data_IF_659508675604
#
_entry.id   IF_659508675604
#
_cell.length_a   1.000
_cell.length_b   1.000
_cell.length_c   1.000
_cell.angle_alpha   90.00
_cell.angle_beta   90.00
_cell.angle_gamma   90.00
#
_symmetry.space_group_name_H-M   'P 1'
#
loop_
_entity.id
_entity.type
_entity.pdbx_description
1 polymer ?
#
# COMPACT_ATOMS: atom_id res chain seq x y z
N UNK A 1 2.13 -3.71 -3.99
CA UNK A 1 1.85 -1.70 -3.67
C UNK A 1 0.98 -1.84 -2.83
N UNK A 2 0.54 -0.52 -2.68
CA UNK A 2 -0.39 -0.24 -1.29
C UNK A 2 -1.38 0.34 -1.79
N UNK A 3 -2.72 -0.04 -1.45
CA UNK A 3 -3.75 1.37 -1.61
C UNK A 3 -4.30 1.45 0.35
N UNK A 4 -3.34 2.17 0.77
CA UNK A 4 -3.88 2.71 2.16
C UNK A 4 -2.82 4.14 2.05
N UNK A 5 -2.44 4.17 3.50
CA UNK A 5 -1.79 5.38 4.16
C UNK A 5 -0.22 5.31 4.03
N UNK A 6 0.33 6.52 3.10
CA UNK A 6 1.61 6.93 3.07
C UNK A 6 2.38 7.00 4.03
N UNK A 7 2.19 7.17 5.49
CA UNK A 7 2.62 7.26 6.79
C UNK A 7 2.78 6.04 7.87
N UNK A 8 3.00 5.44 7.56
CA UNK A 8 2.27 3.91 7.82
C UNK A 8 3.63 2.63 7.97
N UNK A 9 3.56 1.70 8.79
CA UNK A 9 4.56 0.71 8.42
C UNK A 9 3.43 -0.67 7.99
N UNK A 10 3.88 -0.48 6.92
CA UNK A 10 2.55 -1.71 6.45
C UNK A 10 1.18 -1.95 6.62
N UNK A 11 0.45 -0.56 6.45
CA UNK A 11 -0.55 0.14 6.89
C UNK A 11 -1.16 0.56 7.97
N UNK A 12 -0.19 -0.47 9.27
CA UNK A 12 -0.58 0.13 10.33
C UNK A 12 -0.06 1.51 11.22
N UNK A 13 -0.09 2.25 12.67
CA UNK A 13 0.33 2.95 12.86
C UNK A 13 1.97 2.87 13.07
N UNK A 14 2.91 3.64 12.62
CA UNK A 14 4.28 3.81 12.48
C UNK A 14 4.47 3.91 14.29
N UNK A 15 4.37 4.27 15.03
CA UNK A 15 4.94 4.75 16.46
C UNK A 15 4.48 2.86 17.32
N UNK A 16 3.11 2.64 17.33
CA UNK A 16 2.45 1.63 17.72
C UNK A 16 3.60 0.54 17.46
N UNK A 17 3.91 -0.05 16.23
CA UNK A 17 4.83 -0.99 15.48
C UNK A 17 6.22 -0.60 16.00
N UNK A 18 6.91 0.60 15.88
CA UNK A 18 8.24 0.43 16.31
C UNK A 18 8.44 0.23 18.18
N UNK A 19 6.96 0.95 18.77
CA UNK A 19 7.05 0.41 20.03
C UNK A 19 6.97 -1.07 20.11
N UNK A 20 6.43 -1.72 19.61
CA UNK A 20 6.07 -3.54 20.28
C UNK A 20 7.80 -3.83 19.31
N UNK A 21 8.71 -3.62 18.38
CA UNK A 21 9.88 -3.48 18.30
C UNK A 21 10.61 -3.68 19.17
N UNK A 22 10.63 -2.19 19.82
CA UNK A 22 11.45 -2.36 20.63
C UNK A 22 11.36 -2.95 22.01
N UNK A 23 9.83 -3.36 22.60
CA UNK A 23 10.00 -3.64 23.89
C UNK A 23 9.41 -4.83 23.89
N UNK A 24 9.25 -5.79 22.15
CA UNK A 24 8.38 -6.88 22.11
C UNK A 24 7.31 -6.93 23.01
N UNK A 25 6.59 -5.97 23.25
CA UNK A 25 5.09 -6.04 24.21
C UNK A 25 3.96 -5.94 22.61
N UNK A 26 2.91 -7.01 22.88
CA UNK A 26 1.76 -6.96 22.23
C UNK A 26 1.20 -5.66 21.68
N UNK A 27 1.06 -5.35 20.72
CA UNK A 27 0.08 -3.67 20.53
C UNK A 27 -1.77 -4.43 19.99
N UNK A 28 -2.02 -3.18 19.73
CA UNK A 28 -3.12 -3.56 19.04
C UNK A 28 -2.93 -2.72 17.83
N UNK A 29 -3.67 -3.59 16.34
CA UNK A 29 -3.14 -2.44 15.09
C UNK A 29 -4.43 -1.80 15.11
N UNK A 30 -3.72 -0.81 14.44
CA UNK A 30 -5.02 1.15 14.18
C UNK A 30 -4.45 0.87 13.07
N UNK A 31 -5.10 1.78 12.37
CA UNK A 31 -4.18 2.51 11.15
C UNK A 31 -3.76 3.45 10.82
N UNK A 32 -2.72 3.28 10.09
CA UNK A 32 -1.77 4.45 9.89
C UNK A 32 -1.66 5.30 9.24
N UNK A 33 -1.10 6.89 9.44
CA UNK A 33 -1.70 7.76 9.16
C UNK A 33 -1.05 8.03 7.48
N UNK A 34 -1.17 9.65 7.65
CA UNK A 34 -1.07 10.67 6.14
C UNK A 34 -1.95 9.98 4.57
N UNK A 35 -1.11 10.46 4.02
CA UNK A 35 -2.08 10.37 2.72
C UNK A 35 -2.59 9.05 1.89
N UNK A 36 -3.60 8.82 1.35
CA UNK A 36 -3.78 7.12 0.77
C UNK A 36 -2.75 7.52 -0.60
N UNK A 37 -2.32 6.76 -0.40
CA UNK A 37 -1.13 6.06 -1.95
C UNK A 37 -2.19 4.78 -2.78
N UNK A 38 -2.62 4.82 -3.98
CA UNK A 38 -3.13 4.12 -4.39
C UNK A 38 -1.99 3.16 -5.83
N UNK A 39 -1.73 2.25 -5.78
CA UNK A 39 -0.80 1.50 -6.39
C UNK A 39 -1.23 -0.20 -6.56
N UNK A 40 -1.32 0.05 -8.15
CA UNK A 40 -1.99 -0.88 -8.89
C UNK A 40 -0.61 -1.35 -10.24
N UNK A 41 -1.66 -2.83 -10.83
CA UNK A 41 -0.98 -2.95 -11.98
C UNK A 41 -2.14 -3.01 -13.04
N UNK A 42 -1.95 -2.41 -14.26
CA UNK A 42 -3.40 -2.52 -15.65
C UNK A 42 -2.19 -3.55 -16.66
N UNK A 43 -2.85 -4.82 -16.53
CA UNK A 43 -2.23 -5.21 -17.86
C UNK A 43 -3.00 -5.86 -19.04
N UNK A 44 -2.63 -5.52 -20.09
CA UNK A 44 -3.34 -5.74 -21.13
C UNK A 44 -3.23 -7.40 -21.81
N UNK A 45 -4.39 -7.57 -22.09
CA UNK A 45 -4.48 -9.82 -22.52
C UNK A 45 -4.68 -9.17 -23.98
N UNK A 46 -4.29 -10.80 -24.15
CA UNK A 46 -4.99 -10.79 -25.52
C UNK A 46 -6.20 -11.83 -25.55
N UNK A 47 -7.07 -11.57 -25.84
CA UNK A 47 -8.81 -12.65 -25.82
C UNK A 47 -8.30 -13.75 -26.17
N UNK A 48 -7.32 -14.09 -27.13
CA UNK A 48 -7.58 -15.58 -27.88
C UNK A 48 -6.22 -16.24 -26.87
N UNK A 49 -5.42 -16.07 -26.85
CA UNK A 49 -4.38 -16.94 -26.15
C UNK A 49 -4.38 -16.80 -24.96
N UNK A 50 -4.83 -15.60 -24.32
CA UNK A 50 -5.11 -15.46 -22.86
C UNK A 50 -3.09 -14.71 -22.28
N UNK A 51 -2.10 -14.84 -23.44
CA UNK A 51 -1.19 -13.82 -22.73
C UNK A 51 -1.48 -11.90 -22.73
N UNK A 52 -0.28 -12.09 -22.10
CA UNK A 52 -0.17 -10.47 -21.38
C UNK A 52 0.57 -10.11 -22.50
N UNK A 53 -0.20 -8.88 -23.13
CA UNK A 53 0.55 -7.61 -24.62
C UNK A 53 1.33 -6.77 -23.80
N UNK A 54 0.69 -6.31 -22.54
CA UNK A 54 1.74 -4.84 -21.87
C UNK A 54 1.29 -4.87 -20.19
N UNK A 55 2.16 -4.17 -19.82
CA UNK A 55 2.15 -4.17 -18.46
C UNK A 55 2.32 -2.94 -17.69
N UNK A 56 1.34 -1.86 -17.04
CA UNK A 56 1.78 -1.01 -17.47
C UNK A 56 1.91 -0.82 -15.39
N UNK A 57 2.52 0.07 -14.63
CA UNK A 57 2.38 0.31 -13.11
C UNK A 57 1.56 1.49 -13.23
N UNK A 58 0.31 1.70 -12.22
CA UNK A 58 -0.28 2.65 -11.90
C UNK A 58 0.19 3.05 -10.03
N UNK A 59 0.30 4.34 -10.43
CA UNK A 59 1.07 4.61 -8.63
C UNK A 59 0.21 6.39 -8.68
N UNK A 60 -0.83 6.44 -7.61
CA UNK A 60 -1.35 7.39 -7.27
C UNK A 60 -1.03 7.91 -6.05
N UNK A 61 -1.22 9.40 -5.27
CA UNK A 61 -1.68 9.59 -4.40
C UNK A 61 -2.14 10.83 -4.55
N UNK A 62 -3.10 11.06 -3.06
CA UNK A 62 -4.30 11.85 -2.95
C UNK A 62 -3.19 13.65 -3.24
N UNK A 63 -4.38 14.50 -3.63
CA UNK A 63 -3.37 15.77 -4.12
C UNK A 63 -4.06 16.12 -2.58
N UNK A 64 -3.04 17.49 -2.12
CA UNK A 64 -3.33 18.70 -1.27
C UNK A 64 -4.45 19.00 -1.64
N UNK A 65 -5.28 19.32 -0.63
CA UNK A 65 -7.04 19.95 -0.95
C UNK A 65 -6.42 21.57 -0.63
#
# INVERSE_FOLDING_TARGET
GMAGPSDSIIGDDAGEVIHSFLTRMPHRFSIGKGRAVFDAVMVEVDEVTGLALNIERIRRQEADR
#
